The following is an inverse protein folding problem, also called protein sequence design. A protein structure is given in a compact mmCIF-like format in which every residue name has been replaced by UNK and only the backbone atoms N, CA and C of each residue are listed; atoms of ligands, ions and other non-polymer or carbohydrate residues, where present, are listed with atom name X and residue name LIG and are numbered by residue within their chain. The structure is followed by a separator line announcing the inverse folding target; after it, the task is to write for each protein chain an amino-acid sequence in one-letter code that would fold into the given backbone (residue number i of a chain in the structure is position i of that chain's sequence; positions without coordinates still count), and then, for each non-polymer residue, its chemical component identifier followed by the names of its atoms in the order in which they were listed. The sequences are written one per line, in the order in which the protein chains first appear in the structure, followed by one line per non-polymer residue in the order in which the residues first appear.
data_IF_120939876504
#
_entry.id   IF_120939876504
#
_cell.length_a   1.000
_cell.length_b   1.000
_cell.length_c   1.000
_cell.angle_alpha   90.00
_cell.angle_beta   90.00
_cell.angle_gamma   90.00
#
_symmetry.space_group_name_H-M   'P 1'
#
loop_
_entity.id
_entity.type
_entity.pdbx_description
1 polymer ?
#
# COMPACT_ATOMS: atom_id res chain seq x y z
N UNK A 1 2.14 -1.97 -1.57
CA UNK A 1 2.59 -1.60 -3.39
C UNK A 1 2.48 -0.22 -3.15
N UNK A 2 2.45 0.36 -2.61
CA UNK A 2 2.63 2.11 -2.32
C UNK A 2 3.89 2.44 -3.79
N UNK A 3 3.03 2.72 -4.91
CA UNK A 3 3.95 3.69 -5.72
C UNK A 3 3.53 5.02 -6.67
N UNK A 4 4.78 5.68 -6.92
CA UNK A 4 4.26 7.05 -7.24
C UNK A 4 4.80 6.95 -8.88
N UNK A 5 4.28 7.37 -9.22
CA UNK A 5 4.71 7.25 -11.26
C UNK A 5 4.75 9.25 -11.39
N UNK A 6 6.00 9.52 -11.92
CA UNK A 6 6.09 10.83 -12.43
C UNK A 6 5.90 10.65 -13.82
N UNK A 7 5.16 11.37 -14.58
CA UNK A 7 5.69 11.64 -15.84
C UNK A 7 6.15 12.97 -16.39
N UNK A 8 7.59 12.25 -16.55
CA UNK A 8 8.63 13.75 -16.62
C UNK A 8 8.53 13.89 -18.70
N UNK A 9 8.44 15.53 -18.63
CA UNK A 9 8.65 15.90 -20.06
C UNK A 9 7.92 17.63 -20.20
N UNK A 10 8.16 17.79 -21.11
CA UNK A 10 7.65 19.06 -21.36
C UNK A 10 6.52 19.52 -21.89
N UNK A 11 5.71 20.25 -21.84
CA UNK A 11 4.16 20.67 -22.28
C UNK A 11 4.26 20.05 -23.61
N UNK A 12 2.89 19.29 -24.03
CA UNK A 12 2.64 18.68 -25.56
C UNK A 12 3.33 17.51 -25.51
N UNK A 13 4.08 17.00 -25.20
CA UNK A 13 5.22 15.69 -24.75
C UNK A 13 4.21 14.88 -25.07
N UNK A 14 2.97 14.55 -24.68
CA UNK A 14 2.08 13.35 -25.39
C UNK A 14 1.88 12.25 -23.51
N UNK A 15 1.96 12.92 -22.45
CA UNK A 15 1.98 12.97 -21.19
C UNK A 15 0.35 12.22 -20.46
N UNK A 16 -0.96 12.97 -21.20
CA UNK A 16 -2.00 13.25 -20.88
C UNK A 16 -2.74 12.55 -21.66
N UNK A 17 -2.31 12.46 -22.79
CA UNK A 17 -2.79 11.54 -23.97
C UNK A 17 -2.50 10.29 -23.72
N UNK A 18 -1.38 9.84 -23.34
CA UNK A 18 -0.93 7.91 -22.85
C UNK A 18 -1.71 7.55 -21.20
N UNK A 19 -1.63 8.98 -20.36
CA UNK A 19 -2.91 8.30 -19.05
C UNK A 19 -4.00 8.35 -19.43
N UNK A 20 -4.63 8.70 -20.66
CA UNK A 20 -6.14 8.71 -20.92
C UNK A 20 -6.38 6.90 -21.90
N UNK A 21 -5.11 7.15 -22.55
CA UNK A 21 -4.87 5.73 -23.42
C UNK A 21 -4.58 4.76 -22.99
N UNK A 22 -4.04 4.68 -21.73
CA UNK A 22 -4.02 3.42 -20.72
C UNK A 22 -5.13 3.13 -19.66
N UNK A 23 -5.90 4.04 -20.08
CA UNK A 23 -7.25 4.50 -18.96
C UNK A 23 -6.50 4.40 -17.10
N UNK A 24 -5.66 5.37 -17.20
CA UNK A 24 -5.20 5.33 -15.93
C UNK A 24 -5.72 7.01 -15.02
N UNK A 25 -6.73 7.63 -15.80
CA UNK A 25 -7.33 8.71 -15.24
C UNK A 25 -7.88 8.77 -13.71
N UNK A 26 -8.35 7.76 -13.41
CA UNK A 26 -8.65 7.37 -11.50
C UNK A 26 -7.80 7.11 -10.94
N UNK A 27 -6.13 6.96 -11.14
CA UNK A 27 -4.85 7.37 -10.77
C UNK A 27 -4.09 8.53 -11.03
N UNK A 28 -4.64 9.59 -11.95
CA UNK A 28 -4.20 10.43 -11.91
C UNK A 28 -4.32 12.00 -11.06
N UNK A 29 -3.36 12.02 -10.90
CA UNK A 29 -3.30 13.91 -9.92
C UNK A 29 -2.87 14.66 -11.26
N UNK A 30 -3.32 15.53 -11.85
CA UNK A 30 -3.02 16.49 -13.29
C UNK A 30 -3.31 17.74 -12.98
N UNK A 31 -1.84 18.55 -13.33
CA UNK A 31 -2.10 19.56 -12.81
C UNK A 31 -2.55 20.45 -13.75
N UNK A 32 -2.76 20.50 -14.75
CA UNK A 32 -3.30 20.81 -15.60
C UNK A 32 -5.34 21.00 -15.43
N UNK A 33 -5.55 19.76 -14.81
CA UNK A 33 -6.68 19.76 -14.86
C UNK A 33 -7.34 20.33 -13.50
N UNK A 34 -6.15 20.59 -12.38
CA UNK A 34 -6.37 21.22 -11.05
C UNK A 34 -6.52 22.81 -11.59
N UNK A 35 -5.32 23.23 -12.30
CA UNK A 35 -5.67 24.50 -13.10
C UNK A 35 -6.53 25.14 -13.35
N UNK A 36 -7.68 24.18 -14.14
CA UNK A 36 -8.58 24.45 -15.02
C UNK A 36 -9.85 24.54 -13.37
N UNK A 37 -9.66 23.62 -12.67
CA UNK A 37 -10.25 23.45 -11.76
C UNK A 37 -10.49 24.98 -10.79
N UNK A 38 -9.63 25.48 -10.15
CA UNK A 38 -9.24 26.77 -9.33
C UNK A 38 -9.12 27.56 -10.22
N UNK A 39 -8.46 27.61 -11.25
CA UNK A 39 -8.36 29.34 -12.18
C UNK A 39 -9.59 29.48 -13.27
N UNK A 40 -9.56 28.49 -13.83
CA UNK A 40 -10.06 28.88 -15.56
C UNK A 40 -9.27 29.01 -16.31
N UNK A 41 -9.65 30.09 -17.45
CA UNK A 41 -9.67 30.70 -18.62
C UNK A 41 -9.44 32.10 -18.17
N UNK A 42 -8.53 33.11 -18.63
CA UNK A 42 -8.61 34.44 -18.77
C UNK A 42 -8.39 34.76 -19.90
N UNK A 43 -9.28 35.98 -20.22
CA UNK A 43 -8.85 36.50 -21.96
C UNK A 43 -7.70 37.25 -21.87
N UNK A 44 -6.57 37.47 -23.22
CA UNK A 44 -5.92 37.97 -23.47
C UNK A 44 -6.14 38.42 -24.62
N UNK A 45 -4.68 39.08 -25.13
CA UNK A 45 -5.02 39.87 -26.86
C UNK A 45 -5.08 38.94 -27.87
N UNK A 46 -5.04 38.30 -27.82
CA UNK A 46 -4.34 36.74 -28.32
C UNK A 46 -6.07 35.67 -28.20
N UNK A 47 -6.56 36.00 -27.46
CA UNK A 47 -8.00 34.96 -27.25
C UNK A 47 -8.09 34.29 -25.16
N UNK A 48 -8.29 33.35 -25.32
CA UNK A 48 -7.91 32.48 -24.09
C UNK A 48 -6.94 31.99 -23.59
N UNK A 49 -6.67 32.28 -22.74
CA UNK A 49 -5.24 31.73 -21.77
C UNK A 49 -5.41 30.78 -20.14
N UNK A 50 -4.68 29.95 -20.07
CA UNK A 50 -4.97 29.45 -18.61
C UNK A 50 -5.12 30.64 -17.42
N UNK A 51 -5.66 30.30 -16.43
CA UNK A 51 -4.91 31.54 -15.45
C UNK A 51 -3.81 31.16 -14.62
N UNK A 52 -2.87 31.87 -14.36
CA UNK A 52 -1.80 31.77 -14.12
C UNK A 52 -1.39 32.12 -12.70
N UNK A 53 -2.39 33.35 -12.45
CA UNK A 53 -2.02 33.58 -11.16
C UNK A 53 -2.73 32.84 -9.65
N UNK A 54 -2.94 31.74 -9.70
CA UNK A 54 -3.35 30.52 -9.01
C UNK A 54 -2.71 29.45 -8.93
N UNK A 55 -1.45 29.33 -9.59
CA UNK A 55 -0.42 28.69 -9.45
C UNK A 55 0.03 28.23 -8.07
N UNK A 56 0.31 28.93 -7.55
CA UNK A 56 0.45 28.61 -5.71
C UNK A 56 -0.56 27.65 -5.19
N UNK A 57 -1.74 27.69 -5.39
CA UNK A 57 -3.06 27.13 -4.97
C UNK A 57 -2.97 25.55 -5.63
N UNK A 58 -2.94 25.61 -7.02
CA UNK A 58 -2.48 24.74 -7.70
C UNK A 58 -1.66 23.73 -7.13
N UNK A 59 -0.07 24.02 -6.70
CA UNK A 59 0.36 23.64 -6.20
C UNK A 59 0.38 22.50 -4.81
N UNK A 60 -0.27 24.10 -3.88
CA UNK A 60 -0.90 23.55 -2.48
C UNK A 60 -1.99 22.11 -3.01
N UNK A 61 -2.95 22.20 -3.73
CA UNK A 61 -3.89 21.45 -4.02
C UNK A 61 -3.28 20.06 -4.22
N UNK A 62 -2.27 20.19 -4.92
CA UNK A 62 -1.94 18.49 -5.68
C UNK A 62 -1.02 18.05 -4.84
N UNK A 63 -0.04 18.64 -3.48
CA UNK A 63 -0.12 18.30 -2.31
C UNK A 63 -0.77 17.77 -1.57
N UNK A 64 -1.50 18.08 -1.13
CA UNK A 64 -2.88 18.00 -0.71
C UNK A 64 -3.72 16.61 -1.15
N UNK A 65 -3.74 16.60 -2.40
CA UNK A 65 -4.22 15.52 -3.25
C UNK A 65 -3.32 14.51 -2.92
N UNK A 66 -2.49 14.67 -3.32
CA UNK A 66 -1.36 13.92 -3.32
C UNK A 66 -1.10 13.08 -1.90
N UNK A 67 -1.16 14.06 -0.39
CA UNK A 67 -0.81 13.30 1.00
C UNK A 67 -2.41 12.63 1.05
N UNK A 68 -3.13 12.81 0.55
CA UNK A 68 -4.95 11.94 0.90
C UNK A 68 -4.53 10.59 0.30
N UNK A 69 -4.23 10.77 -1.15
CA UNK A 69 -4.34 9.22 -1.63
C UNK A 69 -3.14 8.26 -1.07
N UNK A 70 -2.02 9.08 -1.31
CA UNK A 70 -0.84 8.37 -0.22
C UNK A 70 -1.00 8.20 1.21
N UNK A 71 -2.05 8.71 2.19
CA UNK A 71 -2.59 7.85 3.15
C UNK A 71 -3.55 6.35 2.90
N UNK A 72 -4.41 6.84 1.85
CA UNK A 72 -5.32 4.97 1.65
C UNK A 72 -4.08 4.35 0.88
N UNK A 73 -2.78 4.56 0.88
CA UNK A 73 -2.07 4.20 0.01
C UNK A 73 -2.47 3.42 -1.45
N UNK A 74 -2.77 4.46 -1.71
CA UNK A 74 -3.32 4.36 -3.51
C UNK A 74 -2.06 4.37 -4.50
N UNK A 75 -1.56 3.75 -5.11
CA UNK A 75 -1.33 3.96 -6.65
C UNK A 75 -1.36 5.42 -7.44
N UNK A 76 -0.48 6.18 -7.65
CA UNK A 76 -0.82 7.47 -7.59
C UNK A 76 0.48 8.01 -8.84
N UNK A 77 -0.04 8.66 -10.12
CA UNK A 77 0.47 9.35 -11.42
C UNK A 77 0.50 10.50 -10.90
N UNK A 78 1.68 11.15 -11.45
CA UNK A 78 1.99 13.01 -11.17
C UNK A 78 1.80 12.88 -13.01
N UNK A 79 0.70 13.58 -13.34
CA UNK A 79 0.71 14.46 -14.74
C UNK A 79 1.03 15.73 -14.73
N UNK A 80 2.19 16.03 -14.53
CA UNK A 80 2.68 17.32 -14.56
C UNK A 80 4.22 17.46 -15.37
N UNK A 81 5.09 18.60 -15.42
CA UNK A 81 5.90 18.90 -16.01
C UNK A 81 7.41 17.76 -15.81
N UNK A 82 7.61 18.05 -14.30
CA UNK A 82 8.17 16.92 -13.42
C UNK A 82 9.86 16.83 -13.92
N UNK A 83 10.22 18.14 -14.60
CA UNK A 83 11.35 18.54 -15.21
C UNK A 83 12.90 18.25 -14.96
N UNK A 84 12.90 18.70 -13.70
CA UNK A 84 14.28 18.26 -12.75
C UNK A 84 13.71 17.64 -11.23
N UNK A 85 14.84 17.75 -10.30
CA UNK A 85 14.53 17.59 -8.87
C UNK A 85 13.74 18.30 -8.23
N UNK A 86 14.19 19.81 -8.43
CA UNK A 86 13.40 20.69 -7.81
C UNK A 86 11.82 20.60 -7.99
N UNK A 87 11.20 20.32 -8.98
CA UNK A 87 9.89 19.72 -9.28
C UNK A 87 9.48 19.24 -8.76
N UNK A 88 10.05 18.52 -7.93
CA UNK A 88 9.96 16.55 -6.99
C UNK A 88 9.91 16.42 -5.99
N UNK A 89 10.32 17.26 -5.46
CA UNK A 89 11.44 17.50 -3.95
C UNK A 89 10.12 16.85 -2.77
N UNK A 90 9.35 17.58 -2.97
CA UNK A 90 7.66 17.74 -2.30
C UNK A 90 6.88 16.44 -2.18
N UNK A 91 6.85 16.07 -3.47
CA UNK A 91 6.69 14.65 -3.91
C UNK A 91 7.08 13.40 -3.30
N UNK A 92 8.75 13.76 -3.09
CA UNK A 92 9.53 12.55 -2.70
C UNK A 92 9.27 12.62 -1.27
N UNK A 93 9.31 13.65 -0.65
CA UNK A 93 8.49 14.26 0.97
C UNK A 93 8.07 13.26 1.26
N UNK A 94 7.19 13.45 0.59
CA UNK A 94 5.41 12.76 1.00
C UNK A 94 5.58 11.18 0.61
N UNK A 95 6.35 10.63 -0.09
CA UNK A 95 7.03 9.47 -0.69
C UNK A 95 7.77 9.00 0.72
N UNK A 96 8.56 9.39 0.79
CA UNK A 96 9.04 9.20 2.51
C UNK A 96 8.23 9.05 3.44
N UNK A 97 7.55 9.80 3.69
CA UNK A 97 6.42 9.80 4.77
C UNK A 97 5.44 8.77 4.65
N UNK A 98 5.62 8.62 3.18
CA UNK A 98 3.91 7.45 3.48
C UNK A 98 4.57 6.02 2.91
N UNK A 99 6.33 5.71 3.00
CA UNK A 99 6.88 4.87 2.27
C UNK A 99 6.25 4.55 1.20
N UNK A 100 6.75 5.32 0.47
CA UNK A 100 5.87 5.53 -1.52
C UNK A 100 7.25 4.73 -1.82
N UNK A 101 7.47 3.92 -2.95
CA UNK A 101 8.75 3.70 -4.05
C UNK A 101 8.56 4.58 -5.44
N UNK A 102 8.95 5.70 -5.56
CA UNK A 102 9.27 6.80 -6.65
C UNK A 102 9.64 6.02 -7.84
N UNK A 103 8.84 6.35 -8.79
CA UNK A 103 9.45 5.64 -10.28
C UNK A 103 8.96 7.10 -11.31
N UNK A 104 9.97 7.22 -12.65
CA UNK A 104 9.66 8.15 -13.35
C UNK A 104 9.39 7.76 -14.72
N UNK A 105 8.57 8.25 -15.82
CA UNK A 105 9.16 7.63 -17.05
C UNK A 105 8.97 9.01 -17.81
N UNK A 106 9.75 8.98 -18.88
CA UNK A 106 10.00 9.59 -19.88
C UNK A 106 9.54 9.80 -21.21
N UNK A 107 8.51 11.22 -21.23
CA UNK A 107 7.94 11.40 -22.32
C UNK A 107 9.05 12.37 -23.92
N UNK A 108 9.83 11.93 -24.61
CA UNK A 108 11.24 11.80 -25.05
C UNK A 108 9.98 12.52 -26.65
N UNK A 109 10.19 13.67 -27.04
CA UNK A 109 9.74 14.42 -28.13
C UNK A 109 10.37 15.24 -29.30
N UNK A 110 10.63 15.11 -30.15
CA UNK A 110 11.01 15.88 -31.26
C UNK A 110 10.33 17.20 -31.66
N UNK A 111 11.32 18.11 -32.11
CA UNK A 111 10.78 19.20 -32.03
C UNK A 111 9.91 19.21 -32.72
N UNK A 112 9.43 19.06 -34.24
CA UNK A 112 8.55 18.98 -35.08
C UNK A 112 7.16 18.45 -34.52
N UNK A 113 7.16 17.01 -33.78
CA UNK A 113 6.30 16.70 -33.09
C UNK A 113 5.83 17.50 -32.24
N UNK A 114 6.66 18.18 -31.72
CA UNK A 114 6.25 18.84 -29.87
C UNK A 114 5.58 20.15 -30.75
N UNK A 115 5.98 20.88 -31.86
CA UNK A 115 4.87 22.01 -32.17
C UNK A 115 3.62 21.26 -33.34
N UNK A 116 3.72 20.51 -33.61
CA UNK A 116 2.84 19.31 -33.84
C UNK A 116 1.39 19.36 -32.69
N UNK A 117 1.85 18.68 -31.63
CA UNK A 117 1.05 18.33 -30.53
C UNK A 117 0.50 19.57 -29.99
N UNK A 118 1.47 21.13 -29.97
CA UNK A 118 1.10 21.91 -29.25
C UNK A 118 -0.28 22.88 -30.09
N UNK A 119 0.22 23.02 -31.15
CA UNK A 119 -0.87 23.52 -32.35
C UNK A 119 -2.16 22.43 -32.29
N UNK A 120 -2.13 21.32 -32.49
CA UNK A 120 -3.83 20.78 -32.00
C UNK A 120 -4.11 20.61 -30.69
N UNK A 121 -3.64 21.23 -29.68
CA UNK A 121 -4.30 21.30 -28.47
C UNK A 121 -5.45 22.54 -28.77
N UNK A 122 -6.24 22.23 -27.43
CA UNK A 122 -7.29 23.67 -27.28
C UNK A 122 -6.77 25.07 -27.32
N UNK A 123 -7.33 26.46 -27.57
CA UNK A 123 -6.08 27.43 -28.05
C UNK A 123 -5.78 27.87 -26.37
N UNK A 124 -6.35 27.83 -25.55
CA UNK A 124 -6.03 28.17 -23.93
C UNK A 124 -4.86 27.27 -23.33
N UNK A 125 -4.36 25.86 -23.96
CA UNK A 125 -3.77 25.21 -23.17
C UNK A 125 -2.03 25.07 -24.12
N UNK A 126 -2.20 25.74 -25.23
CA UNK A 126 -1.23 26.24 -26.35
C UNK A 126 -0.07 26.85 -25.45
N UNK A 127 1.14 26.79 -25.73
CA UNK A 127 2.24 27.42 -25.00
C UNK A 127 2.79 27.94 -26.04
N UNK A 128 3.75 29.59 -25.75
CA UNK A 128 4.23 29.93 -26.61
C UNK A 128 5.84 29.32 -27.13
N UNK A 129 6.43 29.24 -28.11
CA UNK A 129 7.83 28.54 -28.61
C UNK A 129 8.60 28.86 -27.57
N UNK A 130 9.04 30.14 -26.89
CA UNK A 130 9.94 30.24 -25.95
C UNK A 130 9.76 29.29 -24.98
N UNK A 131 8.81 29.44 -24.18
CA UNK A 131 8.32 28.58 -23.46
C UNK A 131 8.67 26.97 -22.95
N UNK A 132 8.14 26.20 -24.21
CA UNK A 132 8.61 25.33 -24.74
C UNK A 132 10.03 25.20 -24.66
N UNK A 133 10.72 25.77 -25.35
CA UNK A 133 12.19 25.95 -25.89
C UNK A 133 12.93 25.99 -23.69
N UNK A 134 12.25 26.93 -23.41
CA UNK A 134 12.57 26.74 -22.08
C UNK A 134 12.48 25.62 -21.15
N UNK A 135 11.14 24.96 -21.20
CA UNK A 135 11.14 24.13 -20.71
C UNK A 135 12.23 22.84 -21.01
N UNK A 136 12.50 22.61 -22.53
CA UNK A 136 13.76 21.78 -23.02
C UNK A 136 15.07 21.83 -22.04
N UNK A 137 15.11 23.23 -22.06
CA UNK A 137 16.67 23.31 -21.10
C UNK A 137 16.78 23.04 -19.54
N UNK A 138 15.08 22.81 -19.06
CA UNK A 138 15.27 22.59 -17.77
C UNK A 138 14.94 21.10 -17.37
N UNK A 139 14.86 20.13 -18.39
CA UNK A 139 14.82 18.83 -18.88
C UNK A 139 16.14 18.47 -18.30
N UNK A 140 16.02 17.36 -17.20
CA UNK A 140 17.43 16.62 -16.08
C UNK A 140 16.80 15.32 -15.64
N UNK A 141 17.48 14.58 -16.12
CA UNK A 141 17.03 12.96 -15.44
C UNK A 141 16.84 13.44 -13.53
N UNK A 142 15.54 12.74 -13.50
CA UNK A 142 15.31 12.45 -12.07
C UNK A 142 15.98 11.25 -10.90
N UNK A 143 16.78 11.35 -9.93
CA UNK A 143 17.29 10.85 -8.97
C UNK A 143 16.78 9.30 -8.60
N UNK A 144 15.73 8.82 -9.32
CA UNK A 144 14.18 7.79 -8.68
C UNK A 144 14.65 7.30 -9.74
N UNK A 145 13.68 5.87 -9.55
CA UNK A 145 13.91 4.69 -10.40
C UNK A 145 13.27 4.71 -12.03
N UNK A 146 13.84 4.57 -13.16
CA UNK A 146 14.04 5.31 -14.28
C UNK A 146 12.86 3.63 -14.89
N UNK A 147 11.95 4.01 -15.63
CA UNK A 147 10.80 2.99 -16.17
C UNK A 147 10.58 3.11 -17.56
N UNK A 148 10.93 2.49 -18.32
CA UNK A 148 10.61 2.81 -19.65
C UNK A 148 8.80 2.45 -20.42
N UNK A 149 8.24 1.38 -19.53
CA UNK A 149 6.57 0.75 -19.68
C UNK A 149 6.01 0.21 -18.51
N UNK A 150 4.75 1.45 -18.10
CA UNK A 150 3.55 1.05 -17.02
C UNK A 150 3.98 0.12 -16.58
N UNK A 151 3.97 -1.32 -17.33
CA UNK A 151 3.77 -3.08 -17.28
C UNK A 151 5.37 -3.41 -16.55
N UNK A 152 6.14 -2.64 -16.26
CA UNK A 152 7.06 -2.60 -15.33
C UNK A 152 6.81 -2.35 -13.93
N UNK A 153 5.64 -1.71 -13.35
CA UNK A 153 5.59 -1.51 -12.10
C UNK A 153 3.87 -1.74 -12.10
N UNK A 154 3.23 -1.59 -13.30
CA UNK A 154 2.02 -2.10 -13.33
C UNK A 154 1.65 -3.53 -13.68
N UNK A 155 1.76 -4.72 -13.39
CA UNK A 155 1.82 -5.56 -13.69
C UNK A 155 0.69 -6.75 -13.12
N UNK A 156 0.45 -7.93 -14.30
CA UNK A 156 -0.36 -9.16 -13.28
C UNK A 156 0.82 -9.74 -11.98
N UNK A 157 0.04 -9.88 -11.02
CA UNK A 157 0.82 -10.41 -9.67
C UNK A 157 1.33 -11.59 -10.04
N UNK A 158 2.52 -11.51 -10.01
CA UNK A 158 3.77 -12.11 -9.50
C UNK A 158 3.85 -13.26 -8.53
N UNK A 159 4.08 -14.81 -8.67
CA UNK A 159 3.64 -15.88 -7.58
C UNK A 159 5.07 -16.24 -7.48
N UNK A 160 5.26 -15.53 -6.30
CA UNK A 160 6.88 -16.27 -5.35
C UNK A 160 6.73 -17.85 -5.35
N UNK A 161 7.80 -18.03 -5.81
CA UNK A 161 7.32 -20.23 -5.66
C UNK A 161 8.48 -20.31 -4.72
N UNK A 162 7.34 -21.19 -3.67
CA UNK A 162 8.34 -21.05 -2.12
C UNK A 162 8.64 -22.70 -2.38
N UNK A 163 8.23 -23.47 -3.41
CA UNK A 163 8.67 -25.08 -3.40
C UNK A 163 10.24 -25.49 -2.49
N UNK A 164 11.18 -24.48 -2.64
CA UNK A 164 12.58 -25.00 -1.83
C UNK A 164 11.63 -24.85 -0.04
N UNK A 165 11.05 -24.56 0.41
CA UNK A 165 10.51 -24.48 1.69
C UNK A 165 10.21 -25.64 2.34
N UNK A 166 9.89 -26.52 3.44
CA UNK A 166 9.05 -27.47 3.80
C UNK A 166 8.03 -27.27 3.83
N UNK A 167 7.20 -26.27 3.53
CA UNK A 167 5.94 -25.69 4.03
C UNK A 167 5.63 -24.17 3.81
N UNK A 168 4.40 -23.73 3.98
CA UNK A 168 4.15 -22.62 4.44
C UNK A 168 3.06 -22.34 5.89
N UNK A 169 3.70 -21.61 6.55
CA UNK A 169 2.76 -21.41 7.65
C UNK A 169 2.22 -19.41 7.43
N UNK A 170 0.73 -19.30 7.59
CA UNK A 170 0.39 -18.36 7.71
C UNK A 170 -0.61 -18.06 8.87
N UNK A 171 -0.33 -16.51 9.32
CA UNK A 171 -0.58 -16.77 10.78
C UNK A 171 -1.96 -15.53 10.69
N UNK A 172 -2.62 -15.20 11.23
CA UNK A 172 -3.36 -14.09 11.26
C UNK A 172 -3.24 -13.27 12.16
N UNK A 173 -4.31 -12.55 13.20
CA UNK A 173 -4.16 -11.00 13.45
C UNK A 173 -3.53 -11.70 15.15
N UNK A 174 -2.53 -10.58 14.97
CA UNK A 174 -1.49 -11.21 16.59
C UNK A 174 -2.19 -9.94 18.08
N UNK A 175 -2.30 -9.42 17.59
CA UNK A 175 -2.46 -8.54 18.58
C UNK A 175 -1.78 -8.52 20.36
N UNK A 176 -0.87 -7.95 20.10
CA UNK A 176 0.38 -8.24 21.30
C UNK A 176 0.59 -9.71 22.01
N UNK A 177 -0.01 -10.46 21.49
CA UNK A 177 0.51 -12.15 21.47
C UNK A 177 1.49 -13.05 20.18
N UNK A 178 2.80 -11.90 20.86
CA UNK A 178 3.96 -12.00 20.14
C UNK A 178 4.72 -13.61 21.17
N UNK A 179 4.24 -13.88 22.00
CA UNK A 179 5.05 -15.16 22.67
C UNK A 179 4.04 -16.48 22.36
N UNK A 180 3.01 -16.29 21.41
CA UNK A 180 1.93 -17.50 20.81
C UNK A 180 2.65 -17.61 19.39
N UNK A 181 2.62 -16.16 18.76
CA UNK A 181 3.56 -16.24 17.63
C UNK A 181 5.21 -17.17 17.63
N UNK A 182 5.74 -16.94 18.85
CA UNK A 182 7.07 -17.68 18.79
C UNK A 182 7.00 -19.00 18.69
N UNK A 183 5.96 -19.58 19.75
CA UNK A 183 5.32 -20.74 20.17
C UNK A 183 5.24 -21.78 18.53
N UNK A 184 4.37 -20.95 17.57
CA UNK A 184 4.42 -21.35 16.57
C UNK A 184 5.59 -21.71 15.38
N UNK A 185 6.39 -20.26 16.03
CA UNK A 185 7.66 -20.21 14.86
C UNK A 185 8.72 -21.44 15.16
N UNK A 186 8.62 -21.42 16.46
CA UNK A 186 10.17 -22.68 17.33
C UNK A 186 9.03 -24.13 16.90
N UNK A 187 8.05 -24.12 16.80
CA UNK A 187 7.54 -25.76 16.81
C UNK A 187 7.92 -25.91 14.85
N UNK A 188 7.97 -24.81 13.86
CA UNK A 188 8.20 -25.33 12.62
C UNK A 188 9.50 -24.94 12.05
N UNK A 189 10.22 -23.83 12.99
CA UNK A 189 11.69 -23.78 12.45
C UNK A 189 12.22 -23.07 11.00
N UNK A 190 13.41 -23.15 10.94
CA UNK A 190 13.80 -21.87 9.82
C UNK A 190 13.17 -22.80 8.37
N UNK A 191 12.96 -23.63 8.19
CA UNK A 191 12.66 -24.91 6.95
C UNK A 191 11.28 -24.31 6.43
N UNK A 192 10.23 -23.32 7.13
CA UNK A 192 9.32 -23.01 6.64
C UNK A 192 9.18 -21.40 6.31
N UNK A 193 8.59 -21.32 5.73
CA UNK A 193 8.58 -19.52 4.76
C UNK A 193 7.09 -19.72 5.89
N UNK A 194 6.94 -18.22 6.74
CA UNK A 194 5.59 -17.72 7.32
C UNK A 194 5.56 -16.35 6.50
N UNK A 195 4.15 -16.56 6.88
CA UNK A 195 3.16 -15.17 5.77
C UNK A 195 2.63 -14.83 7.28
N UNK A 196 2.57 -13.29 7.90
CA UNK A 196 2.17 -12.77 9.27
C UNK A 196 0.47 -11.93 8.18
N UNK A 197 -0.34 -12.09 8.73
CA UNK A 197 -1.44 -11.25 7.54
C UNK A 197 -1.49 -9.62 8.07
N UNK A 198 -0.97 -9.25 9.30
CA UNK A 198 -1.03 -7.84 10.12
C UNK A 198 -1.92 -7.99 11.30
N UNK A 199 -1.99 -6.71 11.54
CA UNK A 199 -2.44 -6.60 12.78
C UNK A 199 -1.66 -6.76 14.19
N UNK A 200 -0.54 -6.53 14.51
CA UNK A 200 0.13 -6.95 15.15
C UNK A 200 0.13 -6.18 16.37
N UNK A 201 -0.42 -4.88 16.66
CA UNK A 201 -0.24 -4.49 17.80
C UNK A 201 -1.98 -4.19 18.79
N UNK A 202 -1.99 -3.69 19.60
CA UNK A 202 -3.19 -2.97 20.08
C UNK A 202 -3.98 -4.08 20.93
N UNK A 203 -4.92 -3.70 21.73
CA UNK A 203 -5.88 -4.34 22.42
C UNK A 203 -5.54 -5.46 23.69
N UNK A 204 -4.44 -6.60 23.10
CA UNK A 204 -3.40 -7.15 23.94
C UNK A 204 -3.01 -6.98 24.72
N UNK A 205 -1.74 -7.80 25.84
CA UNK A 205 -1.64 -6.69 26.95
C UNK A 205 0.28 -6.92 27.24
N UNK A 206 1.23 -7.17 25.65
CA UNK A 206 2.32 -7.51 25.52
C UNK A 206 3.06 -6.59 24.53
N UNK A 207 3.11 -5.47 24.02
CA UNK A 207 3.11 -4.57 23.06
C UNK A 207 4.70 -4.42 23.11
N UNK A 208 5.04 -4.59 23.89
CA UNK A 208 7.00 -4.52 23.85
C UNK A 208 7.31 -5.45 23.16
N UNK A 209 6.85 -6.55 24.47
CA UNK A 209 7.65 -7.89 24.07
C UNK A 209 7.48 -8.66 22.20
N UNK A 210 6.32 -8.47 22.31
CA UNK A 210 5.67 -8.88 20.71
C UNK A 210 6.54 -7.59 19.50
N UNK A 211 7.07 -6.49 19.87
CA UNK A 211 7.63 -5.55 18.85
C UNK A 211 8.97 -6.14 19.04
N UNK A 212 9.71 -6.95 20.29
CA UNK A 212 10.80 -7.56 19.92
C UNK A 212 10.63 -8.63 19.20
N UNK A 213 9.80 -9.66 19.64
CA UNK A 213 9.61 -10.59 18.38
C UNK A 213 9.84 -10.52 17.22
N UNK A 214 8.66 -9.79 16.25
CA UNK A 214 8.55 -8.91 15.26
C UNK A 214 9.65 -8.59 14.70
N UNK A 215 10.37 -7.65 15.59
CA UNK A 215 11.13 -6.73 14.88
C UNK A 215 12.90 -7.95 14.34
N UNK A 216 12.50 -8.85 15.40
CA UNK A 216 13.68 -10.02 14.88
C UNK A 216 13.04 -10.87 13.70
N UNK A 217 11.86 -11.23 13.86
CA UNK A 217 11.27 -12.39 12.68
C UNK A 217 10.97 -11.53 11.52
N UNK A 218 10.73 -10.53 11.54
CA UNK A 218 10.31 -9.16 10.17
C UNK A 218 12.01 -9.32 9.28
N UNK A 219 13.17 -9.23 10.03
CA UNK A 219 14.33 -9.69 9.50
C UNK A 219 14.85 -10.65 8.70
N UNK A 220 14.08 -12.21 8.95
CA UNK A 220 14.59 -12.94 8.39
C UNK A 220 14.27 -13.09 7.42
N UNK A 221 14.92 -13.91 6.11
CA UNK A 221 14.24 -14.10 4.41
C UNK A 221 12.80 -14.99 4.70
N UNK A 222 12.78 -15.86 5.54
CA UNK A 222 11.57 -16.62 5.50
C UNK A 222 10.44 -16.40 6.08
N UNK A 223 10.94 -15.02 6.57
CA UNK A 223 9.09 -14.21 6.82
C UNK A 223 8.90 -13.06 5.96
N UNK A 224 7.57 -13.41 5.92
CA UNK A 224 7.08 -11.84 5.19
C UNK A 224 5.64 -11.54 5.73
N UNK A 225 5.56 -10.44 6.30
CA UNK A 225 4.81 -9.56 7.44
C UNK A 225 4.10 -8.64 6.00
N UNK A 226 3.00 -8.80 6.54
CA UNK A 226 1.30 -7.84 6.03
C UNK A 226 1.11 -6.50 6.82
N UNK A 227 0.54 -5.55 6.00
CA UNK A 227 0.20 -4.25 6.57
C UNK A 227 -1.80 -4.54 7.21
N UNK A 228 -1.44 -4.66 8.08
CA UNK A 228 -3.21 -4.85 9.03
C UNK A 228 -3.31 -3.21 9.02
N UNK A 229 -4.79 -3.32 9.34
CA UNK A 229 -5.07 -1.36 9.73
C UNK A 229 -5.04 -1.11 10.79
N UNK A 230 -4.61 -1.66 11.98
CA UNK A 230 -4.10 -1.62 13.28
C UNK A 230 -2.30 -0.89 13.09
N UNK A 231 -1.64 -1.12 11.49
CA UNK A 231 -0.71 -0.05 11.54
C UNK A 231 -0.55 0.71 10.66
N UNK A 232 -1.58 1.07 10.14
CA UNK A 232 -1.77 2.69 9.69
C UNK A 232 -2.23 3.81 11.01
N UNK A 233 -2.70 3.33 11.72
CA UNK A 233 -2.61 3.96 13.15
C UNK A 233 -0.90 4.00 13.74
N UNK A 234 -0.22 2.93 13.76
CA UNK A 234 0.83 3.31 14.30
C UNK A 234 1.64 3.72 13.17
N UNK A 235 1.70 4.37 11.44
CA UNK A 235 1.99 5.10 10.73
C UNK A 235 1.51 6.87 11.00
N UNK A 236 0.29 6.72 11.49
CA UNK A 236 -0.19 8.10 12.26
C UNK A 236 1.25 8.51 13.60
N UNK A 237 0.88 7.85 14.31
CA UNK A 237 1.57 7.92 15.34
C UNK A 237 3.58 8.07 15.31
N UNK A 238 3.71 7.64 14.09
CA UNK A 238 5.00 7.92 13.82
C UNK A 238 5.31 9.09 12.71
N UNK A 239 4.48 9.30 12.21
CA UNK A 239 4.44 10.56 11.67
C UNK A 239 4.12 12.08 12.58
N UNK A 240 3.55 11.93 13.83
CA UNK A 240 3.76 13.23 14.56
C UNK A 240 2.17 13.53 13.73
N UNK A 241 1.10 12.29 13.27
CA UNK A 241 -0.39 12.59 13.19
C UNK A 241 -1.17 12.45 14.18
N UNK A 242 -2.66 13.05 14.82
CA UNK A 242 -3.55 12.87 15.34
C UNK A 242 -3.57 11.17 15.44
N UNK A 243 -3.49 10.43 16.06
CA UNK A 243 -4.29 8.67 16.23
C UNK A 243 -5.36 8.41 16.74
N UNK A 244 -5.82 7.81 15.85
CA UNK A 244 -7.40 7.46 15.82
C UNK A 244 -7.51 6.05 16.55
N UNK A 245 -7.89 6.18 17.96
CA UNK A 245 -7.64 4.79 18.84
C UNK A 245 -7.24 4.85 20.04
N UNK A 246 -7.53 4.19 20.68
CA UNK A 246 -6.77 4.51 22.52
C UNK A 246 -5.70 3.35 22.56
N UNK A 247 -6.56 2.16 21.95
CA UNK A 247 -5.58 0.97 22.09
C UNK A 247 -4.12 0.91 21.44
N UNK A 248 -3.99 1.75 20.22
CA UNK A 248 -2.99 2.00 20.10
C UNK A 248 -1.82 3.04 20.68
N UNK A 249 -2.73 4.26 20.94
CA UNK A 249 -1.56 5.25 22.28
C UNK A 249 -1.19 4.17 23.52
N UNK A 250 -2.08 3.28 23.52
CA UNK A 250 -1.38 2.43 25.05
C UNK A 250 0.00 1.41 24.59
N UNK A 251 -0.58 0.74 23.84
CA UNK A 251 1.06 -0.08 23.08
C UNK A 251 1.67 1.04 22.58
N UNK A 252 2.29 1.99 22.02
CA UNK A 252 2.93 2.84 21.90
C UNK A 252 3.68 3.39 22.71
N UNK A 253 2.63 3.62 23.67
CA UNK A 253 2.89 3.97 25.18
C UNK A 253 4.13 3.53 26.25
N UNK A 254 3.86 2.24 26.25
CA UNK A 254 4.61 1.27 26.84
C UNK A 254 5.85 1.26 26.14
N UNK A 255 5.77 0.99 24.54
CA UNK A 255 7.21 0.49 23.99
C UNK A 255 8.07 1.43 24.34
N UNK A 256 7.53 3.20 24.16
CA UNK A 256 8.40 3.81 24.39
C UNK A 256 8.52 3.92 25.62
N UNK A 257 8.01 3.71 26.55
CA UNK A 257 8.73 3.29 28.06
C UNK A 257 9.88 2.60 28.48
N UNK A 258 9.94 1.72 27.66
CA UNK A 258 11.01 0.51 27.52
C UNK A 258 12.33 0.59 26.47
N UNK A 259 11.95 2.17 26.03
CA UNK A 259 13.13 2.48 24.89
C UNK A 259 13.16 1.89 23.60
N UNK A 260 11.51 2.04 22.97
CA UNK A 260 11.34 1.92 21.78
C UNK A 260 11.20 3.60 21.00
N UNK A 261 12.34 3.39 19.86
CA UNK A 261 11.89 5.18 19.33
C UNK A 261 10.92 4.83 18.01
N UNK A 262 11.02 5.79 17.87
CA UNK A 262 9.96 6.16 16.43
C UNK A 262 10.97 5.80 15.03
N UNK A 263 11.76 6.01 14.90
CA UNK A 263 12.84 5.56 14.08
C UNK A 263 12.74 3.87 14.03
N UNK A 264 13.07 3.03 15.42
CA UNK A 264 13.19 1.70 15.88
C UNK A 264 11.37 1.20 14.66
N UNK A 265 10.04 1.71 15.04
CA UNK A 265 8.81 1.72 14.85
C UNK A 265 8.56 2.15 13.27
N UNK A 266 9.56 2.91 12.96
CA UNK A 266 9.57 3.48 11.03
C UNK A 266 10.20 2.22 10.76
N UNK A 267 11.38 1.73 11.02
CA UNK A 267 12.34 0.83 10.30
C UNK A 267 11.58 -0.55 10.50
N UNK A 268 10.79 -1.10 11.47
CA UNK A 268 9.56 -1.97 11.31
C UNK A 268 8.34 -1.86 10.28
N UNK A 269 7.91 -0.79 10.37
CA UNK A 269 7.25 -0.71 9.43
C UNK A 269 7.43 -0.67 8.34
N UNK A 270 8.42 -0.22 7.88
CA UNK A 270 9.28 -0.31 6.61
C UNK A 270 9.32 -1.49 5.64
N UNK A 271 9.63 -2.93 6.60
CA UNK A 271 9.82 -4.00 5.85
C UNK A 271 7.99 -4.60 5.82
N UNK A 272 6.89 -3.90 6.27
CA UNK A 272 5.57 -4.35 6.09
C UNK A 272 4.82 -4.15 4.63
N UNK A 273 4.65 -4.90 3.97
CA UNK A 273 3.86 -5.04 2.59
C UNK A 273 2.40 -4.75 2.55
N UNK A 274 1.59 -4.47 1.20
CA UNK A 274 0.34 -4.58 1.51
C UNK A 274 -0.28 -5.96 0.82
N UNK A 275 0.28 -6.76 0.31
CA UNK A 275 -0.27 -8.17 -0.05
C UNK A 275 0.99 -9.04 -0.35
N UNK A 276 0.69 -9.97 -0.09
CA UNK A 276 1.53 -11.14 -0.67
C UNK A 276 0.94 -12.56 -1.92
N UNK A 277 1.64 -12.70 -2.85
CA UNK A 277 1.14 -13.79 -3.53
C UNK A 277 1.88 -14.71 -3.69
N UNK A 278 2.32 -16.05 -3.57
CA UNK A 278 3.07 -16.92 -3.82
C UNK A 278 2.43 -18.40 -4.40
N UNK A 279 3.34 -19.06 -5.28
CA UNK A 279 3.04 -21.00 -5.75
C UNK A 279 3.56 -21.44 -4.49
N UNK A 280 2.89 -22.71 -4.27
CA UNK A 280 3.62 -23.62 -3.59
C UNK A 280 2.79 -24.97 -4.22
N UNK A 281 4.03 -26.11 -4.89
CA UNK A 281 3.58 -27.21 -5.24
C UNK A 281 2.49 -27.02 -6.40
N UNK A 282 2.78 -26.07 -7.14
CA UNK A 282 1.74 -25.65 -8.45
C UNK A 282 0.54 -25.41 -8.03
N UNK A 283 0.19 -25.03 -7.06
CA UNK A 283 -1.29 -23.98 -6.58
C UNK A 283 -1.08 -22.52 -5.81
N UNK A 284 -1.70 -22.10 -6.60
CA UNK A 284 -1.48 -20.19 -6.20
C UNK A 284 -2.60 -19.67 -5.13
N UNK A 285 -1.66 -18.75 -4.09
CA UNK A 285 -1.98 -18.31 -3.19
C UNK A 285 -2.24 -16.72 -3.22
N UNK A 286 -2.98 -16.03 -2.75
CA UNK A 286 -2.59 -14.55 -2.25
C UNK A 286 -3.29 -14.58 -1.03
N UNK A 287 -2.53 -13.96 -0.18
CA UNK A 287 -2.62 -13.12 1.10
C UNK A 287 -2.22 -11.63 0.91
N UNK A 288 -4.31 -10.80 2.20
CA UNK A 288 -4.34 -9.61 2.35
C UNK A 288 -4.80 -9.91 3.38
N UNK A 289 -4.44 -8.72 4.47
CA UNK A 289 -4.89 -8.33 5.75
C UNK A 289 -6.63 -8.99 6.27
N UNK A 290 -7.10 -7.76 5.24
CA UNK A 290 -9.04 -8.10 4.92
C UNK A 290 -9.45 -8.43 3.99
N UNK A 291 -9.14 -9.24 2.65
CA UNK A 291 -9.53 -10.37 2.09
C UNK A 291 -9.67 -9.15 0.54
N UNK A 292 -10.13 -9.62 -0.83
CA UNK A 292 -10.49 -9.49 -1.73
C UNK A 292 -11.67 -9.84 -2.47
N UNK A 293 -12.50 -9.07 -3.00
CA UNK A 293 -13.81 -9.27 -3.59
C UNK A 293 -13.50 -10.23 -4.84
N UNK A 294 -12.78 -10.31 -5.43
CA UNK A 294 -12.38 -10.91 -6.74
C UNK A 294 -10.58 -10.98 -6.82
N UNK A 295 -10.10 -11.79 -7.65
CA UNK A 295 -8.79 -11.13 -7.63
C UNK A 295 -8.48 -10.09 -8.87
N UNK A 296 -7.84 -8.90 -8.74
CA UNK A 296 -7.85 -8.20 -9.90
C UNK A 296 -6.42 -8.42 -10.57
N UNK A 297 -6.93 -7.84 -11.65
CA UNK A 297 -5.59 -8.02 -12.81
C UNK A 297 -4.19 -7.34 -12.11
N UNK A 298 -4.13 -5.95 -12.07
CA UNK A 298 -3.81 -5.00 -11.75
C UNK A 298 -3.72 -4.64 -10.06
N UNK A 299 -2.99 -5.61 -9.10
CA UNK A 299 -3.26 -5.68 -8.01
C UNK A 299 -2.67 -4.66 -7.34
N UNK A 300 -1.81 -3.75 -7.92
CA UNK A 300 -1.27 -2.46 -7.54
C UNK A 300 -1.59 -1.31 -7.16
N UNK A 301 -3.17 -1.42 -8.46
CA UNK A 301 -4.39 -0.66 -7.99
C UNK A 301 -4.98 -0.29 -7.31
N UNK A 302 -4.74 -1.40 -6.42
CA UNK A 302 -5.96 -1.77 -5.05
C UNK A 302 -4.83 -0.77 -3.73
N UNK A 303 -6.04 -0.33 -3.24
CA UNK A 303 -4.97 1.03 -2.10
C UNK A 303 -4.75 -0.30 -0.93
N UNK A 304 -3.89 0.51 -0.62
CA UNK A 304 -3.76 -0.59 1.28
C UNK A 304 -4.97 -0.11 2.18
N UNK A 305 -5.27 0.39 1.87
CA UNK A 305 -6.78 1.09 2.83
C UNK A 305 -7.97 0.14 2.26
N UNK A 306 -8.06 -0.10 0.83
CA UNK A 306 -8.60 -1.41 0.89
C UNK A 306 -8.87 -3.08 1.07
N UNK A 307 -6.80 -3.15 1.15
CA UNK A 307 -6.51 -4.66 1.29
C UNK A 307 -6.25 -4.59 3.12
N UNK A 308 -6.29 -3.47 3.34
CA UNK A 308 -6.67 -3.86 5.29
C UNK A 308 -7.91 -3.60 6.10
N UNK A 309 -9.17 -3.26 5.14
CA UNK A 309 -10.42 -2.48 5.77
C UNK A 309 -11.15 -3.33 5.28
N UNK A 310 -11.19 -4.16 3.91
CA UNK A 310 -11.79 -4.95 2.96
C UNK A 310 -12.83 -3.57 2.19
N UNK A 311 -14.39 -4.12 1.58
CA UNK A 311 -15.02 -3.67 0.81
C UNK A 311 -16.09 -2.76 1.12
N UNK A 312 -16.51 -2.80 2.34
CA UNK A 312 -17.82 -2.85 3.20
C UNK A 312 -17.63 -2.72 4.86
N UNK A 313 -16.92 -2.21 5.14
CA UNK A 313 -16.86 -1.70 6.91
C UNK A 313 -17.64 -2.51 7.75
N UNK A 314 -17.14 -4.09 7.74
CA UNK A 314 -17.45 -4.86 7.93
C UNK A 314 -18.90 -5.89 7.78
N UNK A 315 -19.56 -5.32 7.45
CA UNK A 315 -20.91 -5.96 6.88
C UNK A 315 -20.91 -6.90 5.95
N UNK A 316 -19.92 -7.30 4.70
CA UNK A 316 -19.81 -8.27 4.22
C UNK A 316 -19.23 -9.33 4.20
N UNK A 317 -19.42 -10.37 3.81
CA UNK A 317 -19.26 -11.69 4.20
C UNK A 317 -18.09 -12.14 2.59
N UNK A 318 -16.94 -11.88 2.83
CA UNK A 318 -15.96 -11.69 2.01
C UNK A 318 -15.68 -12.73 1.38
N UNK A 319 -15.44 -13.83 2.08
CA UNK A 319 -15.03 -15.51 1.46
C UNK A 319 -16.05 -15.92 1.01
N UNK A 320 -17.68 -15.45 0.92
CA UNK A 320 -18.52 -15.52 -0.09
C UNK A 320 -18.44 -14.84 -1.25
N UNK A 321 -18.69 -13.22 -0.52
CA UNK A 321 -18.31 -12.15 -2.17
C UNK A 321 -16.53 -12.70 -3.63
N UNK A 322 -15.63 -13.85 -2.43
CA UNK A 322 -14.51 -14.07 -3.28
C UNK A 322 -15.20 -15.55 -4.17
N UNK A 323 -15.64 -16.46 -3.02
CA UNK A 323 -16.24 -17.43 -3.77
C UNK A 323 -16.88 -17.17 -5.40
N UNK A 324 -17.97 -16.13 -4.84
CA UNK A 324 -18.87 -15.68 -6.09
C UNK A 324 -18.44 -15.55 -6.91
N UNK A 325 -17.08 -14.75 -6.96
CA UNK A 325 -16.66 -14.11 -8.41
C UNK A 325 -15.40 -15.07 -8.34
N UNK A 326 -15.07 -16.30 -8.15
CA UNK A 326 -13.99 -16.66 -8.27
C UNK A 326 -13.74 -17.38 -10.02
N UNK A 327 -12.52 -17.14 -10.41
CA UNK A 327 -12.73 -17.57 -12.24
C UNK A 327 -11.76 -18.81 -12.01
N UNK A 328 -11.89 -19.44 -13.11
CA UNK A 328 -10.66 -20.59 -13.06
C UNK A 328 -9.14 -20.10 -12.82
N UNK A 329 -8.29 -20.41 -12.32
CA UNK A 329 -7.29 -19.98 -12.02
C UNK A 329 -6.68 -18.96 -11.05
N UNK A 330 -7.58 -18.43 -10.69
CA UNK A 330 -7.31 -17.70 -9.64
C UNK A 330 -6.73 -18.24 -8.23
N UNK A 331 -6.00 -17.47 -7.51
CA UNK A 331 -5.42 -17.70 -6.50
C UNK A 331 -6.34 -17.91 -4.98
N UNK A 332 -5.74 -19.29 -4.14
CA UNK A 332 -6.42 -19.37 -3.20
C UNK A 332 -6.36 -18.68 -2.21
N UNK A 333 -7.07 -17.76 -1.31
CA UNK A 333 -7.26 -16.63 -0.35
C UNK A 333 -7.15 -16.77 1.01
N UNK A 334 -6.43 -16.61 1.51
CA UNK A 334 -6.07 -15.85 3.02
C UNK A 334 -6.25 -14.54 3.51
N UNK A 335 -7.09 -14.58 4.73
CA UNK A 335 -6.88 -13.01 5.25
C UNK A 335 -7.28 -13.06 6.77
N UNK A 336 -7.32 -11.92 7.31
CA UNK A 336 -7.44 -11.87 8.77
C UNK A 336 -8.46 -10.84 9.25
N UNK A 337 -8.50 -9.96 10.00
CA UNK A 337 -9.43 -8.54 9.55
C UNK A 337 -10.79 -9.37 10.02
N UNK A 338 -11.20 -9.85 10.05
CA UNK A 338 -12.74 -10.39 10.19
C UNK A 338 -13.11 -11.98 9.91
N UNK A 339 -13.63 -12.05 11.34
CA UNK A 339 -14.22 -13.89 11.41
C UNK A 339 -14.85 -13.80 10.34
N UNK A 340 -15.18 -14.94 9.52
CA UNK A 340 -15.93 -15.32 8.38
C UNK A 340 -16.22 -16.67 8.58
N UNK A 341 -17.10 -17.49 7.31
CA UNK A 341 -17.30 -18.46 8.12
C UNK A 341 -16.59 -19.17 6.69
N UNK A 342 -15.91 -20.09 6.78
CA UNK A 342 -14.81 -20.82 5.58
C UNK A 342 -15.25 -21.04 4.34
N UNK A 343 -14.64 -21.04 3.37
CA UNK A 343 -15.28 -21.89 2.29
C UNK A 343 -13.99 -22.54 1.20
N UNK A 344 -14.41 -22.85 0.28
CA UNK A 344 -13.68 -23.49 -0.90
C UNK A 344 -12.48 -22.53 -1.29
N UNK A 345 -12.04 -21.69 -1.26
CA UNK A 345 -11.62 -20.77 -2.15
C UNK A 345 -11.05 -19.62 -1.49
N UNK A 346 -11.66 -19.36 -0.27
CA UNK A 346 -11.07 -18.13 1.10
C UNK A 346 -11.55 -18.46 2.84
N UNK A 347 -10.32 -18.11 3.33
CA UNK A 347 -10.58 -18.46 4.81
C UNK A 347 -9.39 -17.36 5.46
N UNK A 348 -10.46 -17.08 6.14
CA UNK A 348 -10.48 -16.18 7.42
C UNK A 348 -9.36 -16.83 8.02
N UNK A 349 -8.19 -16.14 8.94
CA UNK A 349 -7.71 -16.19 9.88
C UNK A 349 -7.33 -15.56 11.41
N UNK A 350 -8.68 -15.06 11.14
CA UNK A 350 -8.95 -13.94 12.00
C UNK A 350 -9.41 -14.77 13.35
N UNK A 351 -9.37 -15.65 14.67
CA UNK A 351 -9.64 -15.77 15.85
C UNK A 351 -9.96 -15.19 16.85
N UNK A 352 -9.91 -13.80 16.99
CA UNK A 352 -9.77 -12.94 18.23
C UNK A 352 -9.45 -13.07 19.23
N UNK A 353 -8.21 -13.41 19.20
CA UNK A 353 -6.33 -13.62 20.06
C UNK A 353 -7.11 -12.72 21.11
N UNK A 354 -7.27 -11.36 20.96
CA UNK A 354 -7.57 -10.37 21.86
C UNK A 354 -8.70 -10.51 22.70
N UNK A 355 -9.60 -11.34 22.56
CA UNK A 355 -10.78 -11.06 23.07
C UNK A 355 -11.30 -12.72 23.91
N UNK A 356 -9.78 -13.51 24.20
CA UNK A 356 -9.54 -14.44 24.42
C UNK A 356 -9.96 -15.86 23.74
N UNK A 357 -9.80 -15.70 22.59
CA UNK A 357 -10.05 -16.30 21.54
C UNK A 357 -8.95 -16.84 21.07
N UNK A 358 -8.26 -17.16 20.15
CA UNK A 358 -6.98 -18.36 19.58
C UNK A 358 -6.22 -17.47 18.70
N UNK A 359 -5.16 -17.78 18.65
CA UNK A 359 -4.13 -17.60 17.32
C UNK A 359 -4.25 -18.25 16.08
N UNK A 360 -5.35 -18.26 15.31
CA UNK A 360 -5.69 -18.72 14.15
C UNK A 360 -4.14 -18.90 12.91
N UNK A 361 -3.83 -19.97 12.33
CA UNK A 361 -3.10 -20.49 11.73
C UNK A 361 -3.32 -21.20 10.72
N UNK A 362 -2.96 -21.23 8.95
CA UNK A 362 -2.72 -22.18 8.54
C UNK A 362 -1.46 -22.95 8.03
N UNK A 363 -1.62 -24.52 7.63
CA UNK A 363 -0.03 -24.77 7.51
C UNK A 363 -0.38 -25.64 5.80
N UNK A 364 0.54 -25.44 5.24
CA UNK A 364 0.84 -26.14 4.24
C UNK A 364 1.95 -26.68 3.77
N UNK A 365 1.99 -27.98 3.99
CA UNK A 365 3.05 -28.81 3.63
C UNK A 365 2.78 -30.03 2.58
N UNK A 366 3.66 -30.88 2.46
CA UNK A 366 3.40 -32.43 1.07
C UNK A 366 2.16 -32.99 1.47
N UNK A 367 1.83 -33.05 2.98
CA UNK A 367 0.41 -33.55 3.31
C UNK A 367 -0.75 -32.78 3.12
N UNK A 368 -0.52 -31.65 2.40
CA UNK A 368 -1.97 -30.42 2.38
C UNK A 368 -1.81 -29.34 2.85
N UNK A 369 -2.81 -28.89 3.07
CA UNK A 369 -3.54 -27.43 3.47
C UNK A 369 -4.28 -27.84 5.00
N UNK A 370 -3.69 -27.51 5.91
CA UNK A 370 -4.50 -27.93 7.80
C UNK A 370 -4.40 -26.45 8.24
N UNK A 371 -5.75 -26.41 9.10
CA UNK A 371 -6.14 -25.28 10.21
C UNK A 371 -6.03 -25.61 10.95
N UNK A 372 -5.02 -24.75 11.48
CA UNK A 372 -4.52 -24.72 13.44
C UNK A 372 -4.74 -23.28 14.33
N UNK A 373 -5.21 -23.93 15.28
CA UNK A 373 -5.10 -22.59 16.51
C UNK A 373 -4.42 -22.96 17.76
N UNK A 374 -4.12 -21.61 18.32
CA UNK A 374 -3.36 -21.96 19.30
C UNK A 374 -4.39 -21.23 20.27
N UNK A 375 -4.68 -21.71 21.73
CA UNK A 375 -5.29 -20.89 22.77
C UNK A 375 -4.08 -19.83 23.25
N UNK A 376 -4.01 -18.54 23.76
CA UNK A 376 -2.98 -17.57 23.80
C UNK A 376 -2.47 -18.02 25.57
N UNK A 377 -0.98 -18.18 25.55
CA UNK A 377 -0.21 -18.13 27.07
C UNK A 377 -0.82 -16.94 27.63
N UNK A 378 -0.47 -15.63 27.11
CA UNK A 378 -0.36 -14.10 26.99
C UNK A 378 -1.58 -13.89 27.75
N UNK A 379 -2.73 -14.56 27.76
CA UNK A 379 -4.21 -14.18 28.34
C UNK A 379 -4.10 -15.15 29.27
N UNK A 380 -3.53 -16.47 29.86
CA UNK A 380 -3.68 -17.33 31.20
C UNK A 380 -3.54 -16.55 32.68
N UNK A 381 -2.44 -15.41 32.14
CA UNK A 381 -2.19 -14.83 33.49
C UNK A 381 -2.91 -13.27 33.74
N UNK A 382 -4.03 -12.97 33.25
CA UNK A 382 -4.55 -11.89 33.69
C UNK A 382 -6.29 -11.43 34.27
N UNK A 383 -6.37 -12.86 35.26
CA UNK A 383 -7.53 -12.14 36.10
C UNK A 383 -8.29 -10.95 35.82
N UNK A 384 -7.34 -10.27 35.89
CA UNK A 384 -7.97 -8.45 35.75
C UNK A 384 -8.88 -8.37 34.63
N UNK A 385 -9.04 -9.31 33.45
CA UNK A 385 -9.39 -8.43 32.38
C UNK A 385 -11.17 -9.11 32.19
N UNK A 386 -11.36 -10.14 32.90
CA UNK A 386 -12.84 -10.77 33.35
C UNK A 386 -13.49 -9.78 34.06
N UNK A 387 -13.49 -8.55 34.69
CA UNK A 387 -13.38 -7.19 35.15
C UNK A 387 -13.92 -6.46 34.63
N UNK A 388 -13.05 -6.24 33.50
CA UNK A 388 -13.55 -4.96 32.89
C UNK A 388 -14.78 -5.46 31.62
N UNK A 389 -15.63 -6.67 31.09
CA UNK A 389 -16.63 -6.78 29.98
C UNK A 389 -17.59 -7.50 30.83
N UNK A 390 -18.35 -7.00 32.25
CA UNK A 390 -19.04 -7.61 33.28
C UNK A 390 -19.69 -6.69 33.41
#
# INVERSE_FOLDING_TARGET
MRKLLLLHGVSASGKSFWVKQKNMEPHTISRQQIQLLLGGVNLNKDGKELNTRVNDEVNAFMLKALELRMKDGEFVIIDALNLNEEHTKEYKALADKYNYEVYWMDFPVDEETLKYNNASRKKYLRQPEYMLNFQQTQLLNLPYKKIDRLEEIVNNPVYENLDNYKGVVIVGDIHNCGYTLNEIVNQYGESFKYILLGDYFDRGDKPYETFLILDYLTRRSNVTALLGNHEARLLQYINDEQVEGTSTIVSVTEMEHKGVTKEKLRSFYNRLIDCYTFEYRGKKYVCTHAGLPYMPRELVTVSTGQLTHSIDLYRDDIDRIYQENFKNGDPFQFHGHIPTESNKRSKSLDGRVEDGGYLAYAVIDEYGMKFKKVITADWRNNEQHRVRMS
#
